data_IF_806624560705
#
_entry.id   IF_806624560705
#
_cell.length_a   1.000
_cell.length_b   1.000
_cell.length_c   1.000
_cell.angle_alpha   90.00
_cell.angle_beta   90.00
_cell.angle_gamma   90.00
#
_symmetry.space_group_name_H-M   'P 1'
#
loop_
_entity.id
_entity.type
_entity.pdbx_description
1 polymer ?
#
# COMPACT_ATOMS: atom_id res chain seq x y z
N UNK A 1 22.81 -22.82 0.28
CA UNK A 1 23.15 -21.30 -0.18
C UNK A 1 21.75 -20.82 -0.65
N UNK A 2 20.47 -21.30 -1.01
CA UNK A 2 19.26 -20.39 -0.55
C UNK A 2 19.04 -19.76 0.67
N UNK A 3 18.63 -20.25 1.21
CA UNK A 3 18.50 -20.09 2.64
C UNK A 3 19.26 -18.53 3.27
N UNK A 4 20.73 -18.57 3.22
CA UNK A 4 21.26 -17.04 3.64
C UNK A 4 20.72 -16.03 3.10
N UNK A 5 20.64 -16.21 1.75
CA UNK A 5 20.13 -15.21 0.20
C UNK A 5 18.66 -14.72 0.89
N UNK A 6 18.38 -15.87 1.47
CA UNK A 6 16.23 -15.03 1.66
C UNK A 6 16.52 -14.73 2.89
N UNK A 7 17.23 -15.04 3.93
CA UNK A 7 17.33 -14.06 4.96
C UNK A 7 18.23 -13.05 4.97
N UNK A 8 19.07 -12.60 4.16
CA UNK A 8 19.56 -10.95 3.74
C UNK A 8 18.31 -10.31 3.51
N UNK A 9 17.44 -10.56 2.40
CA UNK A 9 17.23 -9.97 1.51
C UNK A 9 15.62 -9.67 2.85
N UNK A 10 15.21 -10.63 3.52
CA UNK A 10 14.28 -10.33 4.62
C UNK A 10 14.73 -9.05 5.08
N UNK A 11 16.07 -9.29 6.17
CA UNK A 11 16.53 -8.25 6.65
C UNK A 11 16.68 -7.06 5.75
N UNK A 12 17.06 -7.16 5.18
CA UNK A 12 17.27 -5.63 4.04
C UNK A 12 15.97 -5.16 3.79
N UNK A 13 14.37 -5.83 3.97
CA UNK A 13 13.19 -5.14 3.51
C UNK A 13 12.97 -4.82 4.77
N UNK A 14 12.99 -5.33 6.04
CA UNK A 14 13.05 -5.04 6.95
C UNK A 14 13.58 -3.47 7.30
N UNK A 15 14.59 -3.69 7.41
CA UNK A 15 15.36 -2.13 7.70
C UNK A 15 14.78 -1.27 6.76
N UNK A 16 13.97 -1.09 5.39
CA UNK A 16 13.90 -0.41 4.49
C UNK A 16 12.56 0.13 4.71
N UNK A 17 11.68 -0.85 5.72
CA UNK A 17 10.36 -0.86 6.22
C UNK A 17 10.39 0.18 7.24
N UNK A 18 11.32 -0.07 7.99
CA UNK A 18 11.24 0.42 9.54
C UNK A 18 11.81 2.46 8.28
N UNK A 19 12.93 2.45 7.74
CA UNK A 19 13.25 3.77 7.63
C UNK A 19 11.95 4.42 6.63
N UNK A 20 11.07 3.67 5.83
CA UNK A 20 9.82 4.29 5.38
C UNK A 20 8.95 4.29 6.54
N UNK A 21 8.80 3.87 7.33
CA UNK A 21 7.86 4.19 8.84
C UNK A 21 8.04 5.20 9.44
N UNK A 22 9.42 5.54 9.65
CA UNK A 22 9.99 6.71 10.34
C UNK A 22 9.74 7.89 9.21
N UNK A 23 10.05 8.02 8.19
CA UNK A 23 9.99 8.94 7.26
C UNK A 23 8.79 9.14 7.44
N UNK A 24 7.87 8.48 7.65
CA UNK A 24 5.95 8.85 7.18
C UNK A 24 5.61 9.43 8.57
N UNK A 25 6.20 8.84 9.64
CA UNK A 25 5.69 9.14 11.04
C UNK A 25 6.67 10.58 11.47
N UNK A 26 7.41 11.23 10.76
CA UNK A 26 7.63 12.79 10.85
C UNK A 26 7.44 13.88 10.46
N UNK A 27 6.79 13.56 8.91
CA UNK A 27 5.69 14.54 8.48
C UNK A 27 4.50 14.82 9.37
N UNK A 28 3.58 14.04 9.95
CA UNK A 28 2.46 14.44 10.67
C UNK A 28 3.12 15.13 12.01
N UNK A 29 4.03 14.70 12.90
CA UNK A 29 4.34 15.35 13.80
C UNK A 29 5.54 16.94 13.44
N UNK A 30 5.77 16.96 12.28
CA UNK A 30 6.32 18.05 11.80
C UNK A 30 4.72 19.54 11.78
N UNK A 31 3.76 18.86 11.37
CA UNK A 31 2.62 19.22 11.09
C UNK A 31 2.03 19.37 12.10
N UNK A 32 1.77 18.74 13.40
CA UNK A 32 1.31 19.25 14.75
C UNK A 32 2.26 20.19 15.70
N UNK A 33 3.59 20.24 15.48
CA UNK A 33 4.38 21.14 15.86
C UNK A 33 4.20 22.48 15.09
N UNK A 34 3.73 22.92 13.95
CA UNK A 34 3.51 23.98 13.32
C UNK A 34 2.51 24.40 13.66
N UNK A 35 1.38 23.44 13.80
CA UNK A 35 0.18 23.53 14.48
C UNK A 35 0.00 24.76 15.76
N UNK A 36 0.86 23.99 16.68
CA UNK A 36 1.47 24.34 18.07
C UNK A 36 2.10 25.70 18.03
N UNK A 37 3.04 25.95 17.19
CA UNK A 37 3.75 27.03 17.12
C UNK A 37 2.82 28.52 16.76
N UNK A 38 2.35 27.97 15.38
CA UNK A 38 1.03 28.54 15.11
C UNK A 38 -0.33 29.57 15.92
N UNK A 39 -0.82 28.38 16.94
CA UNK A 39 -1.48 28.70 18.03
C UNK A 39 -0.93 29.47 19.12
N UNK A 40 0.62 29.13 19.18
CA UNK A 40 1.01 30.08 20.35
C UNK A 40 1.38 31.36 19.87
N UNK A 41 1.81 31.81 18.49
CA UNK A 41 1.97 33.25 18.59
C UNK A 41 0.65 34.07 18.15
N UNK A 42 -0.38 33.29 17.95
CA UNK A 42 -2.31 33.76 17.88
C UNK A 42 -2.74 34.08 19.50
N UNK A 43 -1.97 33.55 20.56
CA UNK A 43 -2.55 33.76 21.68
C UNK A 43 -1.36 34.42 22.37
N UNK A 44 -1.75 34.67 23.90
CA UNK A 44 -1.40 35.63 25.01
C UNK A 44 -0.48 34.63 25.68
N UNK A 45 0.65 34.94 26.30
CA UNK A 45 1.93 34.07 26.56
C UNK A 45 1.28 33.01 27.43
N UNK A 46 2.09 31.75 27.34
CA UNK A 46 1.12 30.49 28.44
C UNK A 46 0.12 29.68 27.49
N UNK A 47 -0.70 30.37 26.76
CA UNK A 47 -1.29 29.78 25.90
C UNK A 47 -1.35 29.66 24.60
N UNK A 48 -2.30 28.40 23.90
CA UNK A 48 -2.38 28.04 22.40
C UNK A 48 -3.51 28.08 22.07
N UNK A 49 -3.79 29.47 20.88
CA UNK A 49 -4.95 29.36 20.03
C UNK A 49 -5.19 28.47 19.14
N UNK A 50 -5.97 27.86 18.76
CA UNK A 50 -6.71 27.24 17.93
C UNK A 50 -8.11 27.58 17.21
N UNK A 51 -7.75 27.81 15.80
CA UNK A 51 -9.43 28.23 15.81
C UNK A 51 -9.46 26.56 14.46
N UNK A 52 -10.74 27.22 13.96
CA UNK A 52 -11.23 25.37 13.44
C UNK A 52 -10.25 25.07 12.46
N UNK A 53 -9.37 25.98 11.48
CA UNK A 53 -7.96 25.22 10.22
C UNK A 53 -6.93 24.47 11.21
N UNK A 54 -6.68 25.08 12.10
CA UNK A 54 -5.06 24.36 13.05
C UNK A 54 -5.80 23.28 13.38
N UNK A 55 -6.79 23.41 14.68
CA UNK A 55 -7.83 22.21 14.78
C UNK A 55 -7.95 20.96 13.77
N UNK A 56 -8.27 21.33 12.86
CA UNK A 56 -8.70 19.90 11.28
C UNK A 56 -7.55 19.39 11.28
N UNK A 57 -6.26 20.52 11.40
CA UNK A 57 -4.96 19.77 10.78
C UNK A 57 -4.45 19.07 11.75
N UNK A 58 -4.56 19.34 13.39
CA UNK A 58 -4.27 19.16 14.09
C UNK A 58 -5.14 17.25 14.63
N UNK A 59 -6.49 17.13 14.28
CA UNK A 59 -6.62 16.26 14.00
C UNK A 59 -6.14 15.18 12.97
N UNK A 60 -6.42 15.48 11.87
CA UNK A 60 -5.52 14.96 10.60
C UNK A 60 -4.29 14.39 10.59
N UNK A 61 -3.54 15.53 11.69
CA UNK A 61 -2.10 14.55 11.48
C UNK A 61 -1.96 13.60 12.73
N UNK A 62 -2.89 13.61 14.23
CA UNK A 62 -3.74 12.95 14.96
C UNK A 62 -3.65 11.17 14.20
N UNK A 63 -4.72 11.51 13.69
CA UNK A 63 -5.77 10.46 12.91
C UNK A 63 -4.31 9.45 11.21
N UNK A 64 -3.65 10.21 11.56
CA UNK A 64 -2.70 9.69 10.60
C UNK A 64 -1.33 9.03 11.16
N UNK A 65 -1.21 9.42 12.35
CA UNK A 65 -0.19 8.93 13.29
C UNK A 65 -0.83 7.13 13.81
N UNK A 66 -2.14 7.57 14.28
CA UNK A 66 -3.10 6.47 14.83
C UNK A 66 -3.06 5.28 13.58
N UNK A 67 -3.41 5.86 11.77
CA UNK A 67 -2.98 4.59 10.94
C UNK A 67 -2.14 4.53 11.26
N UNK A 68 -0.90 5.01 11.13
CA UNK A 68 0.39 4.35 10.74
C UNK A 68 0.60 3.44 12.15
N UNK A 69 0.13 3.82 13.39
CA UNK A 69 0.49 2.29 14.67
C UNK A 69 -0.37 1.58 14.16
N UNK A 70 -1.03 1.38 13.73
CA UNK A 70 -2.25 0.32 13.70
C UNK A 70 -1.64 -0.52 12.37
N UNK A 71 -0.97 0.03 11.21
CA UNK A 71 -0.64 -0.31 10.47
C UNK A 71 0.77 -1.20 10.73
N UNK A 72 1.77 -0.67 11.57
CA UNK A 72 2.52 -1.14 12.16
C UNK A 72 2.31 -2.25 13.04
N UNK A 73 1.55 -2.31 14.13
CA UNK A 73 0.99 -3.49 14.74
C UNK A 73 0.71 -4.83 13.94
N UNK A 74 -0.13 -4.03 12.72
CA UNK A 74 -0.98 -5.00 11.69
C UNK A 74 0.17 -5.58 11.44
N UNK A 75 0.56 -5.60 10.52
CA UNK A 75 2.04 -6.11 10.05
C UNK A 75 3.31 -6.77 11.15
N UNK A 76 3.10 -6.18 12.29
CA UNK A 76 4.62 -7.09 13.26
C UNK A 76 3.37 -8.20 13.74
N UNK A 77 1.69 -8.22 13.80
CA UNK A 77 1.12 -9.45 14.37
C UNK A 77 1.70 -10.50 13.17
N UNK A 78 1.37 -10.27 11.43
CA UNK A 78 1.64 -11.06 10.44
C UNK A 78 2.94 -11.63 10.53
N UNK A 79 3.81 -10.85 10.75
CA UNK A 79 5.14 -10.97 10.78
C UNK A 79 5.52 -12.42 11.84
N UNK A 80 4.75 -12.84 12.44
CA UNK A 80 4.74 -13.41 14.15
C UNK A 80 3.63 -14.38 13.65
N UNK A 81 3.15 -14.76 12.87
CA UNK A 81 1.97 -15.67 12.63
C UNK A 81 1.09 -15.58 13.46
N UNK A 82 0.70 -14.15 14.13
CA UNK A 82 -0.39 -14.34 15.14
C UNK A 82 -1.61 -13.63 14.24
N UNK A 83 -1.66 -13.17 12.78
CA UNK A 83 -2.32 -13.26 12.46
C UNK A 83 -3.23 -13.90 11.21
N UNK A 84 -4.54 -14.70 11.79
CA UNK A 84 -5.33 -15.60 11.13
C UNK A 84 -5.69 -14.80 9.81
N UNK A 85 -5.60 -14.94 8.71
CA UNK A 85 -5.83 -14.45 7.30
C UNK A 85 -7.51 -15.20 7.12
N UNK A 86 -8.53 -13.97 7.08
CA UNK A 86 -10.17 -14.63 6.59
C UNK A 86 -10.32 -15.26 4.91
N UNK A 87 -9.56 -16.22 4.02
CA UNK A 87 -9.25 -16.74 3.04
C UNK A 87 -10.53 -17.13 2.92
N UNK A 88 -11.41 -16.33 1.45
CA UNK A 88 -12.28 -17.10 0.99
C UNK A 88 -12.77 -16.36 -0.17
N UNK A 89 -13.62 -16.79 -1.41
CA UNK A 89 -13.52 -16.56 -2.74
C UNK A 89 -14.12 -14.88 -2.86
N UNK A 90 -13.22 -14.43 -3.49
CA UNK A 90 -12.96 -12.63 -3.33
C UNK A 90 -12.25 -12.46 -5.51
N UNK A 91 -13.43 -12.20 -5.92
CA UNK A 91 -13.46 -11.46 -7.00
C UNK A 91 -12.32 -9.98 -7.10
N UNK A 92 -11.59 -10.29 -8.14
CA UNK A 92 -10.65 -9.25 -8.28
C UNK A 92 -11.11 -7.87 -8.76
N UNK A 93 -11.88 -7.88 -9.43
CA UNK A 93 -12.49 -6.57 -10.24
C UNK A 93 -13.24 -5.86 -8.92
N UNK A 94 -13.71 -6.90 -7.79
CA UNK A 94 -14.53 -6.21 -6.72
C UNK A 94 -13.66 -5.39 -5.84
N UNK A 95 -12.14 -6.30 -5.58
CA UNK A 95 -11.52 -5.91 -4.43
C UNK A 95 -10.70 -4.26 -5.31
N UNK A 96 -10.50 -4.22 -6.81
CA UNK A 96 -9.84 -3.30 -7.48
C UNK A 96 -10.25 -2.01 -7.17
N UNK A 97 -11.97 -2.10 -7.42
CA UNK A 97 -12.87 -1.10 -7.62
C UNK A 97 -13.32 -0.60 -5.56
N UNK A 98 -12.91 -1.26 -4.65
CA UNK A 98 -12.94 -1.25 -3.46
C UNK A 98 -11.77 -0.53 -3.04
N UNK A 99 -10.75 -1.10 -3.49
CA UNK A 99 -9.51 -0.10 -3.36
C UNK A 99 -9.12 1.15 -4.01
N UNK A 100 -10.15 1.20 -5.10
CA UNK A 100 -10.15 2.87 -5.48
C UNK A 100 -10.66 3.99 -4.42
N UNK A 101 -11.51 3.44 -3.58
CA UNK A 101 -12.43 3.83 -2.63
C UNK A 101 -11.57 4.44 -1.37
N UNK A 102 -10.20 3.58 -1.18
CA UNK A 102 -9.78 3.78 -0.01
C UNK A 102 -8.18 4.52 -0.51
N UNK A 103 -7.93 5.02 -1.75
CA UNK A 103 -6.82 5.60 -2.20
C UNK A 103 -6.93 7.14 -2.08
N UNK A 104 -6.21 7.92 -2.22
CA UNK A 104 -6.09 9.08 -2.26
C UNK A 104 -6.98 9.81 -3.22
N UNK A 105 -7.86 11.15 -3.27
CA UNK A 105 -8.92 11.48 -3.78
C UNK A 105 -8.70 12.34 -5.50
N UNK A 106 -6.73 12.00 -5.38
CA UNK A 106 -6.32 12.99 -6.32
C UNK A 106 -5.39 12.18 -7.30
N UNK A 107 -5.50 10.65 -6.74
CA UNK A 107 -5.01 9.47 -7.23
C UNK A 107 -5.80 8.19 -8.31
N UNK A 108 -6.59 8.81 -9.46
CA UNK A 108 -6.90 8.46 -10.69
C UNK A 108 -6.61 6.90 -10.93
N UNK A 109 -7.14 5.44 -10.75
CA UNK A 109 -6.60 4.38 -11.04
C UNK A 109 -7.28 3.72 -12.82
N UNK A 110 -6.32 3.69 -13.39
CA UNK A 110 -6.99 3.57 -14.91
C UNK A 110 -6.72 1.52 -15.27
N UNK A 111 -7.84 0.95 -14.95
CA UNK A 111 -7.97 -0.22 -14.43
C UNK A 111 -7.77 -1.24 -15.75
N UNK A 112 -7.50 -2.21 -16.26
CA UNK A 112 -8.37 -3.30 -17.23
C UNK A 112 -8.15 -4.83 -16.47
N UNK A 113 -8.77 -5.37 -15.87
CA UNK A 113 -9.40 -6.19 -14.90
C UNK A 113 -10.49 -6.78 -15.03
N UNK A 114 -10.48 -7.97 -15.94
CA UNK A 114 -11.53 -8.99 -16.21
C UNK A 114 -12.14 -8.85 -15.61
N UNK A 115 -13.79 -9.37 -15.25
CA UNK A 115 -14.52 -9.77 -14.27
C UNK A 115 -14.31 -11.51 -14.01
N UNK A 116 -14.63 -11.79 -13.27
CA UNK A 116 -14.69 -13.06 -12.97
C UNK A 116 -13.34 -13.89 -12.70
N UNK A 117 -12.18 -12.94 -12.38
CA UNK A 117 -11.08 -13.19 -11.43
C UNK A 117 -11.38 -13.42 -10.28
N UNK A 118 -11.77 -14.68 -9.87
CA UNK A 118 -12.42 -15.59 -8.27
C UNK A 118 -10.76 -16.07 -7.59
N UNK A 119 -10.35 -15.84 -6.53
CA UNK A 119 -9.26 -16.44 -5.73
C UNK A 119 -9.31 -16.23 -4.50
N UNK A 120 -8.70 -17.90 -3.29
CA UNK A 120 -8.83 -17.60 -2.06
C UNK A 120 -8.06 -16.50 -1.40
N UNK A 121 -8.77 -15.43 -1.33
CA UNK A 121 -7.89 -14.29 -0.69
C UNK A 121 -8.62 -13.91 0.25
N UNK A 122 -7.88 -13.02 1.36
CA UNK A 122 -8.39 -12.16 2.39
C UNK A 122 -9.00 -10.63 1.48
N UNK A 123 -9.98 -10.82 1.43
CA UNK A 123 -10.69 -9.14 0.43
C UNK A 123 -10.36 -8.19 0.84
N UNK A 124 -10.69 -8.26 2.18
CA UNK A 124 -10.23 -6.83 3.22
C UNK A 124 -9.03 -6.19 3.31
N UNK A 125 -8.59 -7.46 3.36
CA UNK A 125 -6.67 -7.00 3.38
C UNK A 125 -6.16 -6.77 1.64
N UNK A 126 -6.62 -7.57 0.98
CA UNK A 126 -6.11 -7.72 -0.39
C UNK A 126 -6.57 -6.02 -0.95
N UNK A 127 -7.70 -5.84 -0.44
CA UNK A 127 -8.63 -4.38 -0.98
C UNK A 127 -7.10 -3.17 -0.14
N UNK A 128 -6.83 -3.39 1.08
CA UNK A 128 -5.52 -2.29 1.53
C UNK A 128 -4.70 -2.04 1.15
N UNK A 129 -3.95 -3.79 0.08
CA UNK A 129 -2.85 -3.72 -0.45
C UNK A 129 -3.07 -3.40 -1.71
N UNK A 130 -3.78 -3.66 -2.65
CA UNK A 130 -4.31 -2.43 -3.67
C UNK A 130 -4.10 -1.67 -3.25
N UNK A 131 -4.68 -0.85 -2.89
CA UNK A 131 -4.27 0.68 -2.40
C UNK A 131 -3.42 1.29 -2.22
N UNK A 132 -2.43 0.68 -1.12
CA UNK A 132 -1.39 0.41 -0.66
C UNK A 132 -0.13 0.66 -1.91
N UNK A 133 -0.37 -0.23 -2.99
CA UNK A 133 0.78 -0.59 -3.83
C UNK A 133 0.63 0.52 -5.30
N UNK A 134 -1.09 1.28 -5.28
CA UNK A 134 -1.64 2.42 -5.93
C UNK A 134 -0.52 4.14 -5.88
N UNK A 135 -0.71 3.55 -4.44
CA UNK A 135 -0.30 5.13 -3.56
C UNK A 135 1.31 5.33 -3.50
N UNK A 136 1.77 3.46 -3.43
CA UNK A 136 3.44 3.73 -3.65
C UNK A 136 3.77 3.70 -5.29
N UNK A 137 2.60 2.92 -6.29
CA UNK A 137 3.18 3.91 -7.45
C UNK A 137 3.58 5.02 -8.04
N UNK A 138 2.24 5.56 -8.08
CA UNK A 138 1.99 6.83 -7.67
C UNK A 138 3.14 7.70 -7.35
N UNK A 139 3.75 7.45 -6.04
CA UNK A 139 5.06 8.26 -5.11
C UNK A 139 6.09 7.85 -6.49
N UNK A 140 6.50 6.50 -6.25
CA UNK A 140 7.25 6.16 -7.00
C UNK A 140 8.07 7.02 -8.35
N UNK A 141 6.57 7.30 -9.03
CA UNK A 141 6.46 8.19 -10.34
C UNK A 141 6.20 9.43 -9.91
N UNK A 142 6.25 10.29 -10.96
CA UNK A 142 6.02 11.80 -11.15
C UNK A 142 5.34 12.35 -10.15
N UNK A 143 4.11 11.67 -9.52
CA UNK A 143 3.21 11.95 -8.46
C UNK A 143 1.84 12.13 -9.59
N UNK A 144 1.97 12.37 -10.56
CA UNK A 144 0.76 12.74 -11.29
C UNK A 144 -0.78 12.54 -11.03
N UNK A 145 -0.88 11.59 -10.31
CA UNK A 145 -1.84 11.31 -9.80
C UNK A 145 -2.39 10.05 -10.52
N UNK A 146 -1.83 9.83 -11.58
CA UNK A 146 -2.13 8.54 -12.25
C UNK A 146 -1.45 6.82 -12.78
N UNK A 147 -2.20 6.19 -12.18
CA UNK A 147 -1.64 4.99 -12.10
C UNK A 147 -2.31 4.01 -12.95
N UNK A 148 -1.65 3.29 -13.75
CA UNK A 148 -2.42 1.70 -14.29
C UNK A 148 -2.11 0.74 -14.26
N UNK A 149 -3.23 -0.44 -13.38
CA UNK A 149 -3.14 -1.32 -12.83
C UNK A 149 -4.06 -2.26 -13.95
N UNK A 150 -3.34 -3.41 -14.37
CA UNK A 150 -3.23 -4.36 -15.45
C UNK A 150 -3.54 -5.26 -14.82
N UNK A 151 -4.34 -6.70 -15.03
CA UNK A 151 -4.31 -8.04 -14.71
C UNK A 151 -4.32 -8.83 -15.38
N UNK A 152 -3.49 -9.82 -15.35
CA UNK A 152 -3.48 -11.03 -16.39
C UNK A 152 -3.61 -12.12 -15.53
N UNK A 153 -4.12 -13.25 -16.18
CA UNK A 153 -4.57 -14.57 -15.05
C UNK A 153 -3.94 -15.81 -15.84
N UNK A 154 -3.09 -16.75 -15.33
CA UNK A 154 -2.56 -17.57 -15.79
C UNK A 154 -3.38 -18.89 -15.08
N UNK A 155 -2.71 -20.29 -15.38
CA UNK A 155 -3.88 -21.39 -14.37
C UNK A 155 -3.70 -21.32 -13.19
N UNK A 156 -2.80 -21.32 -12.88
CA UNK A 156 -2.58 -20.90 -10.85
C UNK A 156 -1.84 -19.52 -10.35
N UNK A 157 -1.92 -18.39 -11.26
CA UNK A 157 -1.38 -17.27 -10.56
C UNK A 157 -2.09 -16.34 -11.51
N UNK A 158 -2.69 -15.43 -10.72
CA UNK A 158 -3.05 -13.68 -11.50
C UNK A 158 -1.87 -13.14 -11.26
N UNK A 159 -1.30 -12.03 -12.17
CA UNK A 159 -0.43 -11.08 -12.24
C UNK A 159 -0.70 -10.07 -12.10
N UNK A 160 -1.19 -9.01 -11.43
CA UNK A 160 -1.07 -7.27 -10.92
C UNK A 160 -0.28 -6.87 -11.30
N UNK A 161 -0.17 -5.79 -12.02
CA UNK A 161 0.97 -4.69 -12.63
C UNK A 161 0.58 -3.15 -12.24
N UNK A 162 0.77 -2.54 -11.46
CA UNK A 162 0.91 -1.02 -11.86
C UNK A 162 1.89 -0.29 -11.72
N UNK A 163 1.49 0.84 -12.95
CA UNK A 163 2.48 1.28 -13.84
C UNK A 163 2.05 3.04 -13.03
N UNK A 164 3.29 3.89 -12.75
CA UNK A 164 3.11 5.11 -12.73
C UNK A 164 3.55 5.82 -13.79
N UNK A 165 2.67 7.29 -14.10
CA UNK A 165 3.66 7.88 -15.25
C UNK A 165 5.31 8.14 -14.91
N UNK A 166 5.46 8.98 -15.59
CA UNK A 166 6.69 9.48 -16.00
C UNK A 166 8.04 9.25 -14.23
N UNK A 167 9.11 8.45 -14.33
CA UNK A 167 10.00 8.81 -13.17
C UNK A 167 11.27 9.93 -12.88
N UNK A 168 11.03 10.41 -11.85
CA UNK A 168 12.46 10.89 -12.13
C UNK A 168 13.85 9.97 -12.22
N UNK A 169 14.98 10.92 -12.62
CA UNK A 169 16.19 9.70 -13.23
C UNK A 169 16.58 10.16 -11.69
N UNK A 170 17.46 8.22 -11.44
CA UNK A 170 17.91 8.03 -10.22
C UNK A 170 18.03 6.38 -10.09
N UNK A 171 18.63 6.18 -9.10
CA UNK A 171 18.73 4.85 -8.22
C UNK A 171 17.50 4.61 -7.28
N UNK A 172 16.70 3.70 -7.13
CA UNK A 172 15.38 3.64 -6.68
C UNK A 172 15.87 3.20 -4.90
N UNK A 173 15.63 4.38 -3.80
CA UNK A 173 15.52 4.76 -2.64
C UNK A 173 14.26 4.08 -2.26
N UNK A 174 13.76 2.49 -2.20
CA UNK A 174 12.49 1.78 -1.47
C UNK A 174 12.31 2.11 -0.50
N UNK A 175 12.94 2.61 0.25
CA UNK A 175 12.37 3.18 1.29
C UNK A 175 11.65 4.57 1.50
N UNK A 176 12.60 5.72 0.46
CA UNK A 176 12.09 7.01 0.45
C UNK A 176 10.81 7.21 -0.75
N UNK A 177 10.89 6.56 -1.81
CA UNK A 177 10.02 6.07 -3.31
C UNK A 177 8.76 5.63 -2.96
N UNK A 178 8.65 4.10 -2.27
CA UNK A 178 7.73 3.55 -2.11
C UNK A 178 7.14 3.78 -0.61
N UNK A 179 7.45 3.97 0.27
CA UNK A 179 6.85 4.60 1.42
C UNK A 179 6.39 3.23 1.96
N UNK A 180 6.10 3.49 3.56
CA UNK A 180 5.53 2.15 4.29
C UNK A 180 4.35 1.64 3.97
N UNK A 181 3.24 2.21 3.38
CA UNK A 181 2.39 1.34 2.64
C UNK A 181 2.71 0.23 1.86
N UNK A 182 3.87 -0.02 0.63
CA UNK A 182 4.19 -1.07 0.45
C UNK A 182 4.90 -1.98 0.77
N UNK A 183 5.42 -1.94 1.98
CA UNK A 183 6.22 -2.27 3.34
C UNK A 183 5.09 -3.78 3.85
N UNK A 184 4.05 -2.78 4.06
CA UNK A 184 2.81 -3.70 4.69
C UNK A 184 1.84 -4.42 3.86
N UNK A 185 1.55 -3.72 2.37
CA UNK A 185 1.39 -4.31 1.24
C UNK A 185 1.60 -5.73 1.08
N UNK A 186 3.08 -5.75 0.86
CA UNK A 186 4.07 -6.73 0.11
C UNK A 186 3.53 -7.53 1.67
N UNK A 187 3.69 -7.42 3.01
CA UNK A 187 3.65 -8.90 4.16
C UNK A 187 2.17 -9.02 3.43
N UNK A 188 0.99 -8.43 3.20
CA UNK A 188 -0.47 -9.52 3.11
C UNK A 188 -0.25 -10.12 2.05
N UNK A 189 0.64 -10.08 0.69
CA UNK A 189 0.34 -10.48 -0.31
C UNK A 189 1.17 -11.82 0.22
N UNK A 190 2.32 -11.69 0.88
CA UNK A 190 3.30 -12.92 1.16
C UNK A 190 2.68 -13.63 2.07
N UNK A 191 2.05 -13.47 2.65
CA UNK A 191 0.80 -13.96 3.69
C UNK A 191 -0.32 -15.04 3.02
N UNK A 192 -0.88 -14.32 1.94
CA UNK A 192 -1.55 -14.82 0.71
C UNK A 192 -0.86 -16.11 -0.01
N UNK A 193 0.30 -16.26 0.10
CA UNK A 193 1.20 -16.94 -0.46
C UNK A 193 1.69 -16.55 -1.90
N UNK A 194 1.21 -15.47 -2.09
CA UNK A 194 1.94 -14.29 -3.23
C UNK A 194 3.72 -14.12 -3.77
N UNK A 195 3.64 -12.79 -4.62
CA UNK A 195 4.89 -12.74 -4.83
C UNK A 195 4.43 -11.44 -5.28
N UNK A 196 5.79 -10.31 -4.41
CA UNK A 196 5.96 -8.66 -4.68
C UNK A 196 7.31 -8.53 -5.42
N UNK A 197 7.40 -8.11 -6.69
CA UNK A 197 8.54 -7.04 -6.94
C UNK A 197 8.23 -5.82 -7.72
N UNK A 198 9.48 -5.07 -7.40
CA UNK A 198 9.37 -3.92 -7.84
C UNK A 198 10.49 -3.61 -9.03
N UNK A 199 10.50 -2.73 -9.50
CA UNK A 199 11.17 -2.12 -10.73
C UNK A 199 10.99 -0.88 -11.19
N UNK A 200 12.02 -0.24 -11.57
CA UNK A 200 12.02 1.08 -12.28
C UNK A 200 13.01 1.21 -13.51
N UNK A 201 12.20 1.61 -14.15
CA UNK A 201 12.73 1.99 -15.49
C UNK A 201 12.58 3.61 -15.89
N UNK A 202 13.66 3.71 -16.95
CA UNK A 202 13.65 5.65 -17.13
C UNK A 202 12.33 6.24 -16.87
N UNK A 203 11.31 5.30 -17.54
CA UNK A 203 10.15 6.69 -17.78
C UNK A 203 8.39 6.39 -17.24
N UNK A 204 8.98 5.10 -16.06
CA UNK A 204 8.12 4.94 -14.80
C UNK A 204 8.41 3.57 -14.18
N UNK A 205 7.88 3.49 -13.08
CA UNK A 205 8.04 2.71 -11.99
C UNK A 205 7.00 1.44 -12.40
N UNK A 206 7.15 0.79 -11.70
CA UNK A 206 6.25 -1.00 -11.82
C UNK A 206 6.57 -1.90 -10.81
N UNK A 207 5.01 -2.24 -9.82
CA UNK A 207 5.14 -2.86 -9.12
C UNK A 207 4.54 -4.13 -9.53
N UNK A 208 4.99 -5.35 -9.23
CA UNK A 208 4.27 -6.90 -10.58
C UNK A 208 4.33 -7.38 -8.98
N UNK A 209 2.67 -7.80 -8.40
CA UNK A 209 2.27 -8.44 -7.75
C UNK A 209 1.70 -10.10 -8.29
N UNK A 210 2.21 -11.14 -7.62
CA UNK A 210 1.65 -12.17 -8.47
C UNK A 210 0.76 -13.03 -7.07
N UNK A 211 -0.47 -13.34 -7.48
CA UNK A 211 -1.48 -13.78 -6.50
C UNK A 211 -1.83 -15.29 -6.56
N UNK A 212 -1.98 -16.69 -5.18
CA UNK A 212 -2.54 -17.46 -6.38
C UNK A 212 -4.09 -17.28 -6.69
N UNK A 213 -4.37 -18.38 -7.65
CA UNK A 213 -5.40 -18.05 -8.36
C UNK A 213 -6.07 -19.51 -8.93
N UNK A 214 -7.01 -19.93 -8.97
CA UNK A 214 -7.41 -21.19 -9.44
C UNK A 214 -8.71 -20.71 -10.71
N UNK A 215 -8.42 -21.00 -11.76
CA UNK A 215 -9.30 -20.88 -13.10
C UNK A 215 -10.72 -21.43 -12.60
N UNK A 216 -11.60 -20.67 -12.25
CA UNK A 216 -13.31 -21.72 -12.03
C UNK A 216 -13.18 -22.14 -13.88
N UNK A 217 -13.05 -23.15 -14.13
CA UNK A 217 -13.71 -23.65 -15.40
C UNK A 217 -15.06 -23.32 -15.41
N UNK A 218 -15.69 -22.80 -16.67
CA UNK A 218 -16.99 -22.15 -16.72
C UNK A 218 -17.83 -22.98 -17.41
N UNK A 219 -17.47 -24.34 -17.30
CA UNK A 219 -18.19 -26.02 -17.62
C UNK A 219 -18.51 -26.16 -16.28
N UNK A 220 -18.39 -26.39 -15.22
CA UNK A 220 -19.05 -26.76 -14.19
C UNK A 220 -19.87 -25.94 -13.04
N UNK A 221 -20.56 -24.95 -13.72
CA UNK A 221 -22.04 -23.90 -13.20
C UNK A 221 -23.12 -24.30 -13.76
N UNK A 222 -23.08 -25.38 -14.56
CA UNK A 222 -24.48 -25.88 -15.01
C UNK A 222 -25.31 -27.01 -14.33
N UNK A 223 -25.42 -27.43 -13.47
CA UNK A 223 -26.35 -28.44 -12.63
C UNK A 223 -26.94 -28.24 -11.30
N UNK A 224 -27.76 -27.51 -11.68
CA UNK A 224 -28.72 -27.86 -10.42
C UNK A 224 -29.91 -27.18 -10.93
#
# INVERSE_FOLDING_TARGET
MGNLKKSHDEEHYRREAMGAFAHEVRTPLTSIRMVMELGRRQAPAGQVALDGELTAMLASSVDDLQRLADDLQEASRLERGKLALGRGPADLAAVVAAAGELTAPHIVIEHEVAQGMEGPWDAPRLVRAVAGFVESANRMGDGSGTVRLTAAGSQNTVELRFVSGETCAGAMDLAADAGFAFFRSRLFVLAMGGTVECARAPRHATIMVGLPYARRDPAQGGSS
#
